data_IF_776795313085
#
_entry.id   IF_776795313085
#
_cell.length_a   1.000
_cell.length_b   1.000
_cell.length_c   1.000
_cell.angle_alpha   90.00
_cell.angle_beta   90.00
_cell.angle_gamma   90.00
#
_symmetry.space_group_name_H-M   'P 1'
#
loop_
_entity.id
_entity.type
_entity.pdbx_description
1 polymer ?
#
# COMPACT_ATOMS: atom_id res chain seq x y z
N UNK A 1 15.17 -5.57 0.61
CA UNK A 1 15.75 -5.08 1.97
C UNK A 1 14.95 -4.72 2.62
N UNK A 2 13.86 -4.18 3.61
CA UNK A 2 13.32 -3.04 4.24
C UNK A 2 13.86 -3.60 5.53
N UNK A 3 14.94 -1.97 6.28
CA UNK A 3 15.35 -1.96 8.01
C UNK A 3 14.87 -0.84 8.35
N UNK A 4 14.27 -1.02 9.66
CA UNK A 4 13.95 0.23 10.26
C UNK A 4 14.81 0.23 11.47
N UNK A 5 15.23 1.00 12.10
CA UNK A 5 16.04 1.53 13.01
C UNK A 5 15.14 2.20 14.36
N UNK A 6 15.14 1.76 15.31
CA UNK A 6 14.34 2.98 16.39
C UNK A 6 13.71 3.95 15.97
N UNK A 7 12.71 3.38 15.21
CA UNK A 7 11.54 4.16 14.98
C UNK A 7 10.63 4.53 16.02
N UNK A 8 10.23 5.44 16.53
CA UNK A 8 9.18 6.10 17.25
C UNK A 8 8.30 6.87 16.43
N UNK A 9 6.82 6.64 17.43
CA UNK A 9 5.99 7.57 16.77
C UNK A 9 5.15 8.01 17.60
N UNK A 10 4.31 9.35 17.87
CA UNK A 10 3.34 9.43 18.89
C UNK A 10 2.10 10.45 18.16
N UNK A 11 1.12 10.42 18.64
CA UNK A 11 0.25 10.85 18.22
C UNK A 11 -0.36 11.85 19.01
N UNK A 12 -1.66 12.90 19.11
CA UNK A 12 -2.13 13.65 19.71
C UNK A 12 -1.72 14.58 20.80
N UNK A 13 -0.07 14.89 20.30
CA UNK A 13 0.66 16.14 21.03
C UNK A 13 1.33 15.07 22.14
N UNK A 14 1.88 14.09 21.48
CA UNK A 14 2.15 13.00 22.27
C UNK A 14 1.73 12.42 23.12
N UNK A 15 0.53 12.73 23.57
CA UNK A 15 -0.42 11.47 24.38
C UNK A 15 -0.55 10.07 24.20
N UNK A 16 -0.91 9.81 22.81
CA UNK A 16 -0.62 8.36 22.44
C UNK A 16 1.11 7.85 21.63
N UNK A 17 1.34 7.10 22.18
CA UNK A 17 2.28 6.37 21.81
C UNK A 17 2.14 5.18 20.71
N UNK A 18 2.50 5.11 19.54
CA UNK A 18 2.22 4.07 18.47
C UNK A 18 3.20 3.73 18.33
N UNK A 19 4.30 4.09 18.44
CA UNK A 19 5.61 3.02 18.25
C UNK A 19 6.41 3.75 19.39
N UNK A 20 7.82 2.75 19.65
CA UNK A 20 8.59 3.15 21.07
C UNK A 20 9.71 2.50 20.53
N UNK A 21 10.70 2.91 19.90
CA UNK A 21 12.15 2.60 19.88
C UNK A 21 12.28 0.80 18.82
N UNK A 22 10.71 1.19 17.79
CA UNK A 22 10.85 -0.20 17.15
C UNK A 22 12.16 -0.19 16.16
N UNK A 23 12.34 -1.47 15.88
CA UNK A 23 13.47 -1.99 14.67
C UNK A 23 13.04 -3.47 14.60
N UNK A 24 13.27 -3.65 12.89
CA UNK A 24 13.05 -4.42 12.04
C UNK A 24 13.73 -4.74 11.34
N UNK A 25 14.34 -5.82 10.73
CA UNK A 25 14.51 -6.08 9.53
C UNK A 25 14.23 -7.38 8.76
N UNK A 26 13.90 -6.95 7.62
CA UNK A 26 13.02 -8.08 6.41
C UNK A 26 13.41 -7.83 5.58
N UNK A 27 14.25 -9.55 5.17
CA UNK A 27 15.01 -10.16 3.78
C UNK A 27 14.23 -9.73 2.65
N UNK A 28 14.85 -9.23 1.82
CA UNK A 28 14.82 -9.49 -0.13
C UNK A 28 14.09 -11.26 -0.08
N UNK A 29 12.84 -10.55 -0.65
CA UNK A 29 12.05 -11.73 -0.98
C UNK A 29 11.82 -13.18 -0.13
N UNK A 30 11.56 -12.41 1.38
CA UNK A 30 10.76 -12.93 2.00
C UNK A 30 9.18 -12.56 2.71
N UNK A 31 8.53 -13.42 2.94
CA UNK A 31 6.88 -13.14 3.47
C UNK A 31 7.08 -12.95 5.37
N UNK A 32 6.20 -11.62 5.92
CA UNK A 32 6.85 -11.32 6.82
C UNK A 32 5.87 -10.90 7.22
N UNK A 33 5.40 -11.58 8.65
CA UNK A 33 4.01 -11.25 9.60
C UNK A 33 4.29 -10.28 10.31
N UNK A 34 3.70 -9.46 10.17
CA UNK A 34 3.96 -8.14 11.42
C UNK A 34 2.57 -8.49 12.46
N UNK A 35 2.63 -9.27 13.62
CA UNK A 35 1.71 -9.32 14.43
C UNK A 35 1.56 -8.96 15.80
N UNK A 36 0.28 -8.49 16.46
CA UNK A 36 0.71 -8.21 17.76
C UNK A 36 -1.22 -7.13 17.70
N UNK A 37 -1.16 -6.93 19.06
CA UNK A 37 -2.73 -6.75 19.24
C UNK A 37 -3.70 -5.33 18.85
N UNK A 38 -4.73 -5.24 18.86
CA UNK A 38 -5.33 -3.87 17.97
C UNK A 38 -4.64 -2.89 19.43
N UNK A 39 -3.79 -1.50 18.32
CA UNK A 39 -3.21 -0.38 19.08
C UNK A 39 -1.76 -0.95 18.86
N UNK A 40 -1.20 -1.80 18.76
CA UNK A 40 0.47 -2.23 18.75
C UNK A 40 1.11 -1.71 17.66
N UNK A 41 0.04 -0.48 17.35
CA UNK A 41 1.34 -0.16 16.19
C UNK A 41 1.66 -0.42 14.68
N UNK A 42 0.92 -1.37 14.81
CA UNK A 42 1.26 -2.44 13.40
C UNK A 42 1.20 -1.02 11.90
N UNK A 43 -0.16 -0.86 12.03
CA UNK A 43 -0.61 -0.08 10.68
C UNK A 43 -0.39 1.91 10.98
N UNK A 44 0.72 1.83 12.10
CA UNK A 44 1.40 3.23 12.03
C UNK A 44 2.49 3.29 11.52
N UNK A 45 3.47 1.13 11.76
CA UNK A 45 4.64 1.20 10.88
C UNK A 45 4.05 1.29 9.76
N UNK A 46 3.40 1.02 9.19
CA UNK A 46 3.01 0.54 7.72
C UNK A 46 2.90 1.74 6.96
N UNK A 47 1.85 2.78 7.78
CA UNK A 47 1.75 3.99 6.78
C UNK A 47 3.20 5.12 7.25
N UNK A 48 3.72 4.73 8.00
CA UNK A 48 5.54 5.36 7.81
C UNK A 48 6.44 4.77 6.42
N UNK A 49 6.32 3.31 6.29
CA UNK A 49 6.63 3.09 5.43
C UNK A 49 6.31 3.42 4.15
N UNK A 50 4.95 3.64 3.62
CA UNK A 50 4.45 4.02 2.75
C UNK A 50 4.20 5.79 2.50
N UNK A 51 4.65 6.30 3.61
CA UNK A 51 5.37 7.98 3.46
C UNK A 51 3.73 8.72 3.72
N UNK A 52 2.52 7.88 4.40
CA UNK A 52 1.74 8.90 4.59
C UNK A 52 2.16 9.35 6.08
N UNK A 53 2.06 9.10 7.16
CA UNK A 53 3.10 9.67 8.47
C UNK A 53 4.44 9.33 8.35
N UNK A 54 5.34 10.48 9.14
CA UNK A 54 6.60 10.41 9.04
C UNK A 54 6.99 10.30 10.54
N UNK A 55 8.08 9.63 11.05
CA UNK A 55 8.38 8.52 12.28
C UNK A 55 9.04 10.25 12.96
N UNK A 56 8.76 10.28 14.23
CA UNK A 56 9.10 11.60 15.12
C UNK A 56 10.54 10.87 15.02
N UNK A 57 10.85 9.80 15.29
CA UNK A 57 12.88 9.61 15.39
C UNK A 57 13.10 8.02 14.93
N UNK A 58 14.11 8.08 14.49
CA UNK A 58 14.36 6.58 14.24
C UNK A 58 14.90 7.20 12.52
N UNK A 59 15.44 5.79 11.70
CA UNK A 59 15.32 5.91 10.21
C UNK A 59 14.75 4.37 9.81
N UNK A 60 14.33 4.70 8.34
CA UNK A 60 13.69 3.21 7.68
C UNK A 60 14.78 3.65 6.01
N UNK A 61 15.14 2.28 5.96
CA UNK A 61 15.76 1.89 4.47
C UNK A 61 15.50 1.05 3.74
N UNK A 62 15.17 0.80 2.48
CA UNK A 62 14.95 0.18 1.37
C UNK A 62 16.22 -0.06 0.86
N UNK A 63 16.48 -1.72 0.33
CA UNK A 63 17.52 -1.67 -0.39
C UNK A 63 19.25 -0.69 0.13
N UNK A 64 19.26 -0.78 1.15
CA UNK A 64 20.25 0.52 2.02
C UNK A 64 20.38 1.91 1.61
N UNK A 65 18.98 2.31 1.05
CA UNK A 65 18.98 3.89 0.44
C UNK A 65 18.03 3.86 1.73
N UNK A 66 18.30 5.26 2.20
CA UNK A 66 17.07 6.04 3.20
C UNK A 66 15.74 6.14 2.59
N UNK A 67 15.12 5.68 3.49
CA UNK A 67 13.27 6.04 2.64
C UNK A 67 13.43 7.18 2.26
N UNK A 68 12.68 7.54 0.72
CA UNK A 68 12.58 8.85 0.54
C UNK A 68 11.40 8.80 -0.42
N UNK A 69 10.89 10.17 -0.77
CA UNK A 69 9.46 10.21 -1.52
C UNK A 69 9.75 9.29 -3.10
N UNK A 70 10.98 8.93 -3.26
CA UNK A 70 10.83 8.18 -5.11
C UNK A 70 10.57 6.44 -4.92
N UNK A 71 10.97 6.09 -3.22
CA UNK A 71 10.21 4.72 -3.02
C UNK A 71 9.00 4.66 -3.28
N UNK A 72 8.38 5.28 -3.27
CA UNK A 72 6.64 5.19 -3.64
C UNK A 72 6.34 4.52 -4.70
N UNK A 73 7.63 4.73 -5.95
CA UNK A 73 7.10 4.22 -6.88
C UNK A 73 7.41 2.12 -6.88
N UNK A 74 7.74 2.16 -5.70
CA UNK A 74 8.20 0.68 -5.75
C UNK A 74 7.52 -0.14 -4.66
N UNK A 75 6.86 0.64 -3.89
CA UNK A 75 5.93 -0.14 -3.01
C UNK A 75 4.58 -0.16 -3.38
N UNK A 76 3.96 -1.13 -3.08
CA UNK A 76 2.55 -1.90 -3.55
C UNK A 76 1.36 -1.23 -1.89
N UNK A 77 0.99 -0.71 -1.67
CA UNK A 77 0.00 -0.92 -0.16
C UNK A 77 -1.35 -0.90 -0.75
N UNK A 78 -1.60 -1.25 0.40
CA UNK A 78 -2.90 -2.63 -0.13
C UNK A 78 -4.05 -2.43 1.51
N UNK A 79 -4.70 -0.97 1.87
CA UNK A 79 -5.19 -0.61 2.94
C UNK A 79 -6.40 -1.54 3.47
N UNK A 80 -6.72 -1.90 4.61
CA UNK A 80 -7.85 -2.76 5.40
C UNK A 80 -8.74 -1.46 4.49
N UNK A 81 -9.01 -0.53 4.51
CA UNK A 81 -10.04 1.04 3.95
C UNK A 81 -9.79 0.87 2.73
N UNK A 82 -10.75 0.68 1.61
CA UNK A 82 -11.06 0.43 0.15
C UNK A 82 -10.84 1.48 -0.21
N UNK A 83 -9.51 2.31 -0.86
CA UNK A 83 -8.94 3.39 -1.08
C UNK A 83 -10.17 3.80 -3.04
N UNK A 84 -11.22 2.67 -3.40
CA UNK A 84 -11.77 3.05 -4.37
C UNK A 84 -12.61 4.17 -4.64
N UNK A 85 -12.59 4.39 -5.84
CA UNK A 85 -13.48 5.33 -6.06
C UNK A 85 -14.97 4.79 -6.44
N UNK A 86 -15.86 4.80 -5.97
CA UNK A 86 -17.05 3.70 -6.22
C UNK A 86 -17.95 4.04 -7.21
N UNK A 87 -17.65 5.49 -7.94
CA UNK A 87 -18.62 5.96 -9.39
C UNK A 87 -17.67 6.08 -10.57
N UNK A 88 -16.44 5.06 -10.04
CA UNK A 88 -15.64 5.34 -11.69
C UNK A 88 -15.84 3.73 -11.97
N UNK A 89 -15.61 3.01 -13.39
CA UNK A 89 -15.75 2.13 -13.62
C UNK A 89 -14.45 1.39 -13.26
N UNK A 90 -14.13 -0.23 -13.23
CA UNK A 90 -12.95 -0.54 -12.61
C UNK A 90 -11.99 -0.78 -13.35
N UNK A 91 -12.06 -0.63 -15.08
CA UNK A 91 -11.07 0.24 -15.99
C UNK A 91 -10.68 1.26 -15.93
N UNK A 92 -11.20 2.27 -15.72
CA UNK A 92 -10.94 3.60 -15.69
C UNK A 92 -10.01 3.89 -14.73
N UNK A 93 -10.54 3.22 -13.39
CA UNK A 93 -9.78 3.43 -11.97
C UNK A 93 -8.27 2.57 -11.96
N UNK A 94 -8.13 1.16 -12.75
CA UNK A 94 -6.92 0.85 -12.93
C UNK A 94 -5.99 1.43 -14.33
N UNK A 95 -6.27 2.01 -14.79
CA UNK A 95 -5.71 2.58 -15.74
C UNK A 95 -5.13 4.32 -14.97
N UNK A 96 -6.17 4.89 -14.01
CA UNK A 96 -5.71 6.24 -13.30
C UNK A 96 -4.74 5.89 -12.30
N UNK A 97 -4.87 4.54 -11.75
CA UNK A 97 -3.76 4.00 -10.28
C UNK A 97 -2.50 4.06 -11.56
N UNK A 98 -2.36 2.93 -12.07
CA UNK A 98 -1.26 3.11 -13.30
C UNK A 98 -0.58 4.38 -13.89
N UNK A 99 -1.65 5.20 -14.28
CA UNK A 99 -0.89 6.96 -14.40
C UNK A 99 -0.05 7.11 -13.23
N UNK A 100 -1.14 7.17 -11.50
CA UNK A 100 -0.24 8.04 -10.77
C UNK A 100 0.51 6.94 -10.12
N UNK A 101 1.23 5.74 -10.53
CA UNK A 101 2.40 5.34 -10.65
C UNK A 101 3.40 5.48 -11.01
N UNK A 102 2.90 6.57 -12.37
CA UNK A 102 4.08 6.85 -13.65
C UNK A 102 4.53 5.79 -14.68
N UNK A 103 3.06 5.17 -14.77
CA UNK A 103 3.30 4.21 -16.40
C UNK A 103 2.34 4.66 -17.20
N UNK A 104 3.25 4.49 -18.45
CA UNK A 104 1.98 5.13 -19.66
C UNK A 104 0.55 4.21 -19.85
N UNK A 105 -0.25 5.26 -20.55
CA UNK A 105 -1.53 4.39 -20.58
C UNK A 105 -1.67 3.03 -21.24
N UNK A 106 -0.59 3.42 -22.33
CA UNK A 106 -0.61 1.77 -22.65
C UNK A 106 0.06 0.68 -21.92
N UNK A 107 0.44 1.26 -21.47
CA UNK A 107 1.07 -0.16 -20.42
C UNK A 107 0.56 -0.46 -19.22
N UNK A 108 -0.25 0.76 -18.28
CA UNK A 108 -1.51 0.43 -17.72
C UNK A 108 -2.48 -0.43 -17.73
N UNK A 109 -2.75 -0.20 -19.75
CA UNK A 109 -3.28 -1.48 -20.52
C UNK A 109 -3.59 -2.96 -19.94
N UNK A 110 -1.78 -2.69 -20.83
CA UNK A 110 -1.70 -4.24 -20.93
C UNK A 110 -1.50 -4.69 -19.60
N UNK A 111 -1.22 -4.21 -18.67
CA UNK A 111 -0.69 -4.74 -17.11
C UNK A 111 -2.48 -5.14 -16.74
N UNK A 112 -3.38 -4.43 -16.66
CA UNK A 112 -4.68 -4.50 -15.95
C UNK A 112 -5.23 -5.55 -17.16
N UNK A 113 -4.76 -5.61 -18.50
CA UNK A 113 -5.76 -7.31 -19.24
C UNK A 113 -4.79 -7.97 -18.43
N UNK A 114 -3.53 -8.43 -18.81
CA UNK A 114 -3.04 -9.05 -18.36
C UNK A 114 -3.31 -10.00 -16.61
N UNK A 115 -3.80 -8.95 -15.81
CA UNK A 115 -4.22 -9.31 -14.71
C UNK A 115 -5.29 -9.62 -14.87
N UNK A 116 -6.46 -8.84 -15.56
CA UNK A 116 -8.23 -9.54 -15.87
C UNK A 116 -8.12 -11.02 -16.03
N UNK A 117 -6.80 -11.27 -17.49
CA UNK A 117 -7.12 -12.36 -17.80
C UNK A 117 -6.77 -13.58 -16.54
N UNK A 118 -5.49 -12.77 -15.57
CA UNK A 118 -5.32 -14.32 -14.43
C UNK A 118 -6.14 -14.06 -13.54
N UNK A 119 -7.29 -12.80 -13.34
CA UNK A 119 -8.28 -13.29 -12.45
C UNK A 119 -9.18 -13.32 -12.76
N UNK A 120 -9.30 -13.98 -13.93
CA UNK A 120 -10.69 -14.43 -14.63
C UNK A 120 -12.02 -13.66 -14.49
N UNK A 121 -11.36 -11.71 -14.76
CA UNK A 121 -12.11 -11.08 -14.23
C UNK A 121 -12.75 -10.39 -15.48
N UNK A 122 -12.73 -10.33 -16.80
CA UNK A 122 -12.25 -9.38 -18.21
C UNK A 122 -13.68 -8.78 -17.93
N UNK A 123 -15.39 -9.74 -17.72
CA UNK A 123 -16.39 -9.36 -17.67
C UNK A 123 -16.62 -7.99 -16.26
N UNK A 124 -15.99 -7.27 -15.86
CA UNK A 124 -15.54 -6.51 -14.67
C UNK A 124 -15.28 -5.11 -15.33
N UNK A 125 -14.76 -5.30 -16.07
CA UNK A 125 -13.95 -3.78 -16.97
C UNK A 125 -14.69 -2.68 -16.91
N UNK A 126 -16.03 -2.66 -17.25
CA UNK A 126 -17.03 -1.62 -17.68
C UNK A 126 -17.79 -1.57 -16.73
N UNK A 127 -18.05 -2.53 -15.44
CA UNK A 127 -18.80 -2.29 -14.23
C UNK A 127 -18.17 -1.09 -13.34
N UNK A 128 -18.97 -0.01 -12.56
CA UNK A 128 -18.83 0.42 -11.22
C UNK A 128 -18.56 -0.12 -10.63
N UNK A 129 -17.75 0.22 -9.66
CA UNK A 129 -17.29 -0.10 -8.35
C UNK A 129 -18.50 -0.31 -7.06
N UNK A 130 -19.47 0.51 -7.61
CA UNK A 130 -20.20 0.58 -6.59
C UNK A 130 -21.37 -0.72 -6.88
N UNK A 131 -20.98 -1.09 -7.99
CA UNK A 131 -21.63 -2.70 -8.74
C UNK A 131 -21.22 -3.67 -8.11
N UNK A 132 -19.82 -3.65 -7.36
CA UNK A 132 -19.09 -4.84 -7.43
C UNK A 132 -19.50 -5.33 -5.46
N UNK A 133 -19.72 -6.62 -5.32
CA UNK A 133 -19.49 -7.54 -4.04
C UNK A 133 -18.32 -6.82 -3.31
N UNK A 134 -18.32 -7.34 -2.05
CA UNK A 134 -16.91 -6.91 -0.94
C UNK A 134 -15.81 -8.17 -1.88
N UNK A 135 -16.28 -9.02 -2.05
CA UNK A 135 -15.61 -9.72 -2.36
C UNK A 135 -14.72 -9.51 -4.25
N UNK A 136 -15.56 -8.98 -4.25
CA UNK A 136 -15.21 -8.33 -5.95
C UNK A 136 -14.21 -7.50 -5.74
N UNK A 137 -14.68 -6.13 -5.01
CA UNK A 137 -14.06 -4.99 -4.98
C UNK A 137 -12.31 -5.41 -4.07
N UNK A 138 -12.22 -6.11 -3.28
CA UNK A 138 -10.89 -6.49 -2.72
C UNK A 138 -10.24 -7.25 -3.99
N UNK A 139 -10.61 -8.08 -4.97
CA UNK A 139 -10.10 -8.87 -6.05
C UNK A 139 -9.67 -7.36 -6.74
N UNK A 140 -10.24 -6.32 -7.47
CA UNK A 140 -9.94 -5.67 -8.00
C UNK A 140 -8.78 -4.46 -7.27
N UNK A 141 -8.56 -4.15 -5.72
CA UNK A 141 -7.78 -3.60 -4.72
C UNK A 141 -6.59 -4.61 -4.65
N UNK A 142 -5.91 -5.50 -5.07
CA UNK A 142 -5.12 -6.63 -5.35
C UNK A 142 -4.02 -5.92 -6.79
#
# INVERSE_FOLDING_TARGET
>A
MLKAKNVSKTYNAGKKIALQDFSIEVPTGSVYGLLGPNGAGKTSFIRIINQITQADTGEIFINGEKLNPNHIKDIGYMPEERGLYKNMTVGDQLLYFGELKGMSKNHALEQAKYWFDQLEIDHWWKKKLSELSKGMAQKIQF
#
